data_IF_825193481942
#
_entry.id   IF_825193481942
#
_cell.length_a   1.000
_cell.length_b   1.000
_cell.length_c   1.000
_cell.angle_alpha   90.00
_cell.angle_beta   90.00
_cell.angle_gamma   90.00
#
_symmetry.space_group_name_H-M   'P 1'
#
loop_
_entity.id
_entity.type
_entity.pdbx_description
1 polymer ?
#
# COMPACT_ATOMS: atom_id res chain seq x y z
N UNK A 1 -3.90 -35.47 -19.00
CA UNK A 1 -3.31 -35.42 -20.21
C UNK A 1 -3.17 -36.34 -21.61
N UNK A 2 -3.76 -37.74 -20.50
CA UNK A 2 -3.80 -39.03 -21.56
C UNK A 2 -4.91 -39.24 -22.34
N UNK A 3 -5.98 -37.89 -22.68
CA UNK A 3 -6.73 -37.95 -23.72
C UNK A 3 -6.21 -37.16 -24.74
N UNK A 4 -5.20 -36.49 -24.61
CA UNK A 4 -4.74 -35.40 -26.20
C UNK A 4 -3.84 -36.16 -27.18
N UNK A 5 -3.66 -37.52 -26.30
CA UNK A 5 -2.12 -38.22 -26.75
C UNK A 5 -3.14 -39.25 -27.46
N UNK A 6 -4.61 -39.72 -26.91
CA UNK A 6 -5.05 -40.99 -27.67
C UNK A 6 -5.93 -40.24 -28.99
N UNK A 7 -6.37 -38.88 -29.22
CA UNK A 7 -6.84 -37.99 -30.19
C UNK A 7 -5.60 -37.74 -31.59
N UNK A 8 -4.29 -37.95 -30.89
CA UNK A 8 -3.79 -37.84 -31.79
C UNK A 8 -2.95 -39.22 -33.12
N UNK A 9 -2.96 -40.26 -32.55
CA UNK A 9 -2.42 -41.11 -32.75
C UNK A 9 -3.82 -42.05 -34.05
N UNK A 10 -5.21 -41.42 -33.83
CA UNK A 10 -6.26 -41.73 -34.98
C UNK A 10 -6.30 -40.71 -36.28
N UNK A 11 -5.50 -39.45 -36.21
CA UNK A 11 -5.42 -38.75 -36.81
C UNK A 11 -4.15 -38.95 -37.84
N UNK A 12 -3.01 -39.96 -37.78
CA UNK A 12 -2.22 -40.19 -38.30
C UNK A 12 -2.35 -41.31 -39.40
N UNK A 13 -3.81 -42.11 -38.58
CA UNK A 13 -3.87 -43.56 -39.36
C UNK A 13 -5.51 -43.41 -40.50
N UNK A 14 -5.71 -41.96 -40.37
CA UNK A 14 -6.82 -41.07 -40.77
C UNK A 14 -6.23 -40.45 -42.49
N UNK A 15 -5.19 -39.91 -42.15
CA UNK A 15 -3.91 -39.20 -42.72
C UNK A 15 -3.63 -40.27 -43.94
N UNK A 16 -2.91 -41.50 -43.29
CA UNK A 16 -2.62 -42.18 -44.24
C UNK A 16 -3.89 -43.04 -45.27
N UNK A 17 -4.31 -43.43 -44.28
CA UNK A 17 -5.52 -44.47 -45.19
C UNK A 17 -6.27 -43.75 -46.23
N UNK A 18 -6.02 -41.72 -46.97
CA UNK A 18 -6.42 -41.06 -47.40
C UNK A 18 -6.02 -40.67 -48.43
N UNK A 19 -4.13 -40.25 -47.80
CA UNK A 19 -3.67 -39.93 -49.24
C UNK A 19 -2.50 -41.15 -49.53
N UNK A 20 -2.54 -42.45 -49.08
CA UNK A 20 -1.64 -43.60 -49.87
C UNK A 20 -1.55 -43.51 -51.09
N UNK A 21 -2.80 -44.00 -51.56
CA UNK A 21 -3.03 -44.40 -53.00
C UNK A 21 -2.75 -43.03 -54.38
N UNK A 22 -3.28 -41.71 -53.57
CA UNK A 22 -2.69 -40.36 -54.44
C UNK A 22 -1.32 -39.77 -54.22
N UNK A 23 -0.67 -40.33 -53.04
CA UNK A 23 0.68 -40.15 -53.14
C UNK A 23 1.43 -40.86 -54.17
N UNK A 24 0.62 -41.90 -54.63
CA UNK A 24 1.74 -42.82 -55.71
C UNK A 24 1.58 -42.33 -56.99
N UNK A 25 0.46 -42.11 -57.02
CA UNK A 25 -0.31 -41.50 -58.67
C UNK A 25 0.60 -39.84 -58.69
N UNK A 26 1.04 -38.84 -57.71
CA UNK A 26 1.48 -37.69 -58.12
C UNK A 26 3.28 -38.06 -57.48
N UNK A 27 3.66 -39.42 -57.67
CA UNK A 27 5.02 -39.60 -57.57
C UNK A 27 5.46 -39.61 -59.20
N UNK A 28 4.96 -40.53 -59.73
CA UNK A 28 5.02 -40.84 -61.15
C UNK A 28 4.87 -39.04 -62.50
N UNK A 29 4.42 -38.52 -61.97
CA UNK A 29 4.21 -37.85 -63.39
C UNK A 29 4.79 -36.50 -62.84
N UNK A 30 6.03 -35.36 -63.66
CA UNK A 30 6.95 -34.62 -63.28
C UNK A 30 5.75 -33.41 -62.99
N UNK A 31 4.86 -33.51 -63.93
CA UNK A 31 3.78 -32.25 -63.72
C UNK A 31 3.07 -32.14 -62.26
N UNK A 32 2.43 -33.52 -61.52
CA UNK A 32 2.03 -33.41 -60.38
C UNK A 32 2.95 -33.03 -58.74
N UNK A 33 4.37 -32.91 -59.07
CA UNK A 33 5.28 -32.54 -58.34
C UNK A 33 5.71 -31.17 -58.55
N UNK A 34 5.31 -30.60 -59.84
CA UNK A 34 5.27 -29.24 -59.49
C UNK A 34 4.23 -28.63 -59.28
N UNK A 35 3.04 -28.72 -59.47
CA UNK A 35 1.70 -28.12 -58.66
C UNK A 35 1.56 -28.65 -57.13
N UNK A 36 2.23 -29.82 -56.71
CA UNK A 36 2.40 -29.69 -55.47
C UNK A 36 3.00 -28.78 -54.93
N UNK A 37 4.08 -28.68 -55.44
CA UNK A 37 5.35 -27.60 -54.87
C UNK A 37 4.62 -26.14 -55.04
N UNK A 38 4.27 -25.84 -56.11
CA UNK A 38 3.19 -24.40 -56.37
C UNK A 38 2.03 -24.32 -55.35
N UNK A 39 1.84 -25.43 -54.78
CA UNK A 39 0.42 -25.46 -53.87
C UNK A 39 0.84 -25.19 -52.39
N UNK A 40 1.96 -25.71 -52.01
CA UNK A 40 3.11 -25.88 -51.10
C UNK A 40 3.79 -24.64 -50.90
N UNK A 41 4.42 -23.69 -51.57
CA UNK A 41 4.48 -22.20 -51.81
C UNK A 41 3.33 -21.55 -51.71
N UNK A 42 1.91 -21.91 -52.08
CA UNK A 42 1.06 -20.80 -51.59
C UNK A 42 0.69 -21.05 -50.17
N UNK A 43 0.49 -21.98 -50.09
CA UNK A 43 -0.07 -21.88 -48.61
C UNK A 43 1.06 -21.55 -47.10
N UNK A 44 2.33 -21.51 -47.88
CA UNK A 44 3.26 -21.05 -47.04
C UNK A 44 3.45 -19.46 -46.87
N UNK A 45 3.11 -18.71 -47.69
CA UNK A 45 2.53 -17.40 -48.48
C UNK A 45 1.53 -17.07 -47.85
N UNK A 46 0.37 -17.64 -47.71
CA UNK A 46 -0.71 -17.59 -46.83
C UNK A 46 -0.11 -17.93 -45.12
N UNK A 47 0.43 -18.47 -44.76
CA UNK A 47 0.62 -18.74 -43.99
C UNK A 47 1.74 -17.57 -43.39
N UNK A 48 2.62 -16.88 -43.80
CA UNK A 48 2.96 -15.70 -43.47
C UNK A 48 2.70 -14.70 -44.05
N UNK A 49 1.80 -14.65 -44.14
CA UNK A 49 0.77 -13.18 -44.59
C UNK A 49 0.05 -13.28 -43.51
N UNK A 50 -0.85 -14.71 -42.88
CA UNK A 50 -1.48 -14.53 -41.73
C UNK A 50 -0.46 -14.16 -40.73
N UNK A 51 0.53 -14.91 -40.58
CA UNK A 51 1.22 -14.46 -39.35
C UNK A 51 1.47 -12.93 -39.28
N UNK A 52 1.77 -12.06 -40.38
CA UNK A 52 2.01 -10.98 -40.69
C UNK A 52 0.77 -10.32 -39.66
N UNK A 53 -0.23 -10.31 -40.59
CA UNK A 53 -1.69 -10.13 -39.64
C UNK A 53 -1.99 -9.86 -38.52
N UNK A 54 -1.52 -11.06 -38.02
CA UNK A 54 -1.34 -11.40 -36.14
C UNK A 54 -0.38 -10.74 -35.41
N UNK A 55 1.13 -10.69 -35.91
CA UNK A 55 1.88 -9.35 -35.41
C UNK A 55 1.42 -7.82 -35.77
N UNK A 56 0.72 -7.65 -37.00
CA UNK A 56 0.28 -6.04 -36.83
C UNK A 56 -1.14 -5.91 -35.66
N UNK A 57 -2.34 -6.99 -35.88
CA UNK A 57 -2.93 -6.83 -34.48
C UNK A 57 -2.82 -7.58 -32.86
N UNK A 58 -1.06 -7.88 -32.82
CA UNK A 58 -0.20 -7.70 -31.52
C UNK A 58 -0.15 -6.22 -31.48
N UNK A 59 0.68 -5.32 -33.20
CA UNK A 59 1.10 -4.24 -32.42
C UNK A 59 -0.13 -3.21 -31.78
N UNK A 60 -1.41 -2.97 -32.69
CA UNK A 60 -2.27 -2.32 -32.44
C UNK A 60 -3.09 -2.84 -31.07
N UNK A 61 -3.14 -3.82 -30.73
CA UNK A 61 -3.77 -4.05 -28.97
C UNK A 61 -3.05 -3.44 -28.24
N UNK A 62 -1.29 -3.43 -28.39
CA UNK A 62 -0.47 -2.76 -27.43
C UNK A 62 -0.50 -1.50 -27.37
N UNK A 63 -0.37 -0.64 -28.59
CA UNK A 63 -0.73 0.67 -29.11
C UNK A 63 -2.12 1.28 -28.14
N UNK A 64 -3.44 0.24 -28.02
CA UNK A 64 -4.19 0.47 -27.57
C UNK A 64 -4.63 0.56 -26.12
N UNK A 65 -3.66 -0.25 -25.36
CA UNK A 65 -3.47 -0.58 -23.99
C UNK A 65 -2.72 0.79 -23.38
N UNK A 66 -1.76 1.51 -24.29
CA UNK A 66 -0.82 2.74 -23.94
C UNK A 66 -1.93 3.72 -24.05
N UNK A 67 -3.01 4.01 -25.11
CA UNK A 67 -3.85 5.24 -25.01
C UNK A 67 -4.66 5.03 -23.79
N UNK A 68 -5.30 3.33 -23.14
CA UNK A 68 -6.35 3.29 -22.50
C UNK A 68 -6.03 3.77 -21.08
N UNK A 69 -4.78 3.72 -20.85
CA UNK A 69 -3.68 3.65 -19.42
C UNK A 69 -3.32 5.05 -19.23
N UNK A 70 -3.04 6.28 -20.44
CA UNK A 70 -3.00 7.23 -20.38
C UNK A 70 -4.67 8.23 -19.95
N UNK A 71 -5.44 7.54 -20.67
CA UNK A 71 -7.01 8.27 -20.59
C UNK A 71 -7.36 7.83 -19.29
N UNK A 72 -7.55 6.58 -18.47
CA UNK A 72 -7.36 6.69 -17.34
C UNK A 72 -6.50 7.21 -16.22
N UNK A 73 -5.31 7.56 -16.48
CA UNK A 73 -4.92 8.77 -15.96
C UNK A 73 -5.27 10.09 -15.99
N UNK A 74 -5.63 10.61 -17.00
CA UNK A 74 -6.28 11.90 -17.45
C UNK A 74 -7.73 11.96 -16.69
N UNK A 75 -8.43 10.55 -17.10
CA UNK A 75 -9.62 10.56 -15.87
C UNK A 75 -9.35 11.13 -14.02
N UNK A 76 -8.04 10.13 -14.06
CA UNK A 76 -8.04 9.82 -12.22
C UNK A 76 -7.16 11.34 -11.84
N UNK A 77 -6.70 12.57 -12.60
CA UNK A 77 -6.42 13.73 -12.21
C UNK A 77 -7.92 14.18 -12.55
N UNK A 78 -8.91 14.07 -13.74
CA UNK A 78 -9.99 14.95 -13.69
C UNK A 78 -10.57 14.75 -12.55
N UNK A 79 -10.96 13.49 -12.02
CA UNK A 79 -11.33 13.24 -10.65
C UNK A 79 -11.09 13.86 -9.30
N UNK A 80 -9.39 13.43 -9.51
CA UNK A 80 -9.16 14.27 -8.38
C UNK A 80 -9.08 15.82 -7.93
N UNK A 81 -8.76 16.16 -8.75
CA UNK A 81 -8.91 17.49 -9.04
C UNK A 81 -9.95 18.70 -9.06
N UNK A 82 -11.01 17.98 -9.47
CA UNK A 82 -12.72 18.51 -9.73
C UNK A 82 -13.02 19.23 -7.95
N UNK A 83 -13.02 20.68 -8.15
CA UNK A 83 -13.68 20.89 -7.26
C UNK A 83 -15.29 20.39 -6.67
N UNK A 84 -15.12 19.27 -5.94
CA UNK A 84 -16.45 18.92 -4.79
C UNK A 84 -16.21 18.30 -4.22
N UNK A 85 -16.93 19.08 -2.89
CA UNK A 85 -16.68 17.85 -1.33
C UNK A 85 -17.27 17.03 -1.17
N UNK A 86 -17.45 15.93 -0.10
CA UNK A 86 -18.13 14.81 -0.12
C UNK A 86 -17.17 13.56 -0.96
N UNK A 87 -17.61 12.38 -0.80
CA UNK A 87 -17.24 11.57 -1.37
C UNK A 87 -17.09 11.14 -2.61
N UNK A 88 -16.40 11.56 -3.62
CA UNK A 88 -16.61 11.84 -5.15
C UNK A 88 -15.60 11.37 -5.56
N UNK A 89 -15.39 10.01 -5.07
CA UNK A 89 -14.32 8.82 -5.76
C UNK A 89 -13.14 9.52 -5.87
N UNK A 90 -12.38 10.42 -4.85
CA UNK A 90 -11.37 10.97 -5.06
C UNK A 90 -10.10 10.26 -4.50
N UNK A 91 -10.73 9.21 -3.31
CA UNK A 91 -9.70 8.46 -2.68
C UNK A 91 -9.08 7.54 -3.64
N UNK A 92 -10.02 6.79 -4.66
CA UNK A 92 -9.77 5.90 -5.41
C UNK A 92 -8.50 6.47 -6.40
N UNK A 93 -9.39 7.94 -6.88
CA UNK A 93 -8.01 8.31 -7.83
C UNK A 93 -6.96 9.03 -7.96
N UNK A 94 -6.89 9.11 -5.98
CA UNK A 94 -5.58 9.21 -5.44
C UNK A 94 -4.87 8.38 -5.30
N UNK A 95 -4.97 6.89 -5.12
CA UNK A 95 -4.78 5.68 -5.09
C UNK A 95 -4.02 5.56 -6.25
N UNK A 96 -4.48 5.64 -7.49
CA UNK A 96 -4.46 5.02 -8.91
C UNK A 96 -3.23 5.83 -9.33
N UNK A 97 -3.07 7.15 -9.12
CA UNK A 97 -1.46 8.59 -9.26
C UNK A 97 -0.66 7.70 -8.86
N UNK A 98 -1.12 7.23 -7.54
CA UNK A 98 0.38 7.28 -6.97
C UNK A 98 0.54 5.73 -7.18
N UNK A 99 -0.35 4.48 -7.22
CA UNK A 99 0.14 3.43 -7.92
C UNK A 99 0.69 3.10 -9.66
N UNK A 100 0.40 4.61 -10.44
CA UNK A 100 1.27 4.77 -11.56
C UNK A 100 2.12 5.45 -11.15
N UNK A 101 3.05 6.12 -10.24
CA UNK A 101 4.45 6.59 -9.61
C UNK A 101 4.22 8.23 -10.40
N UNK A 102 2.58 8.79 -9.99
CA UNK A 102 2.88 10.10 -10.28
C UNK A 102 2.85 11.11 -9.29
N UNK A 103 3.92 11.95 -9.36
CA UNK A 103 4.11 13.20 -8.93
C UNK A 103 3.26 14.27 -8.35
N UNK A 104 2.93 14.10 -6.90
CA UNK A 104 2.01 14.79 -6.29
C UNK A 104 2.61 15.94 -5.81
N UNK A 105 3.75 16.20 -5.89
CA UNK A 105 4.39 17.46 -5.03
C UNK A 105 3.36 18.18 -5.35
N UNK A 106 3.46 19.19 -3.94
CA UNK A 106 2.44 20.78 -3.86
C UNK A 106 1.35 20.60 -4.53
N UNK A 107 1.10 19.24 -4.61
CA UNK A 107 -0.70 19.22 -5.70
C UNK A 107 -1.82 19.76 -3.87
N UNK A 108 -2.76 21.03 -4.69
CA UNK A 108 -3.20 21.39 -3.10
C UNK A 108 -4.58 20.73 -3.31
N UNK A 109 -4.81 19.43 -2.27
CA UNK A 109 -6.31 18.75 -2.48
C UNK A 109 -7.14 19.12 -1.53
N UNK A 110 -6.66 20.59 -0.71
CA UNK A 110 -7.27 21.42 0.60
C UNK A 110 -8.82 20.88 0.55
N UNK A 111 -9.94 21.00 1.85
CA UNK A 111 -10.87 21.75 1.40
C UNK A 111 -11.12 23.30 0.64
N UNK A 112 -10.33 24.03 0.88
CA UNK A 112 -10.60 25.60 0.21
C UNK A 112 -10.68 25.49 -0.99
N UNK A 113 -9.53 24.16 -1.40
CA UNK A 113 -9.35 24.38 -2.83
C UNK A 113 -10.41 23.76 -3.88
N UNK A 114 -10.49 22.21 -3.09
CA UNK A 114 -11.24 21.25 -3.60
C UNK A 114 -13.04 21.08 -2.79
N UNK A 115 -12.88 21.32 -1.72
CA UNK A 115 -14.08 21.78 -0.83
C UNK A 115 -15.55 22.88 -0.93
N UNK A 116 -16.10 22.88 -0.22
CA UNK A 116 -16.91 23.73 0.05
C UNK A 116 -16.43 24.86 1.31
N UNK A 117 -16.06 25.91 0.36
CA UNK A 117 -15.17 27.10 1.35
C UNK A 117 -15.79 28.02 1.99
N UNK A 118 -16.22 28.73 3.15
CA UNK A 118 -16.82 29.76 4.04
C UNK A 118 -15.55 30.65 3.84
N UNK A 119 -15.50 31.19 3.11
CA UNK A 119 -14.36 32.51 3.32
C UNK A 119 -14.53 33.75 4.44
N UNK A 120 -15.81 33.72 4.75
CA UNK A 120 -16.30 34.76 5.63
C UNK A 120 -16.25 33.99 7.49
N UNK A 121 -16.00 32.91 7.61
CA UNK A 121 -15.97 32.44 8.25
C UNK A 121 -14.75 31.35 8.33
N UNK A 122 -13.81 31.24 7.17
CA UNK A 122 -12.28 30.83 7.38
C UNK A 122 -12.68 29.14 7.33
N UNK A 123 -13.66 28.68 7.19
CA UNK A 123 -13.40 27.39 7.30
C UNK A 123 -14.30 26.38 6.96
N UNK A 124 -13.87 25.14 6.84
CA UNK A 124 -14.69 24.24 5.40
C UNK A 124 -16.54 24.30 5.88
N UNK A 125 -16.66 23.91 4.92
CA UNK A 125 -18.27 24.11 5.19
C UNK A 125 -19.14 22.35 4.32
N UNK A 126 -17.91 22.24 3.59
CA UNK A 126 -18.10 20.48 3.04
C UNK A 126 -16.83 19.82 2.76
N UNK A 127 -16.53 19.23 3.56
CA UNK A 127 -15.41 18.78 3.84
C UNK A 127 -14.78 17.63 2.39
N UNK A 128 -13.83 17.69 1.60
CA UNK A 128 -13.21 16.85 0.76
C UNK A 128 -13.30 15.41 1.63
N UNK A 129 -13.90 13.96 1.31
CA UNK A 129 -13.65 12.55 1.71
C UNK A 129 -13.24 11.66 0.88
N UNK A 130 -11.36 11.57 1.33
CA UNK A 130 -10.88 10.54 0.60
C UNK A 130 -11.35 9.38 1.17
N UNK A 131 -12.30 8.17 0.69
CA UNK A 131 -12.78 7.56 1.07
C UNK A 131 -11.36 6.27 0.29
N UNK A 132 -11.10 4.72 0.90
CA UNK A 132 -10.45 4.15 -0.14
C UNK A 132 -8.91 4.05 -0.79
N UNK A 133 -8.45 5.16 0.50
CA UNK A 133 -7.34 5.34 -0.29
C UNK A 133 -5.87 4.17 0.66
N UNK A 134 -6.06 3.80 -0.55
CA UNK A 134 -4.50 2.56 -0.30
C UNK A 134 -3.48 2.70 -0.97
N UNK A 135 -2.35 3.11 -0.43
CA UNK A 135 -0.85 3.07 -0.76
C UNK A 135 -0.43 2.06 -0.25
N UNK A 136 0.30 1.03 -1.03
CA UNK A 136 1.60 0.30 -0.50
C UNK A 136 2.81 0.80 -1.61
N UNK A 137 3.53 0.67 -0.58
CA UNK A 137 5.06 0.78 -0.93
C UNK A 137 5.56 -0.83 -1.72
N UNK A 138 6.53 -1.06 -2.53
CA UNK A 138 7.36 -1.92 -2.88
C UNK A 138 7.57 -2.79 -1.84
N UNK A 139 7.12 -4.12 -2.41
CA UNK A 139 7.65 -5.31 -1.17
C UNK A 139 8.85 -5.84 -1.25
N UNK A 140 9.60 -4.92 -2.17
CA UNK A 140 11.22 -5.31 -2.09
C UNK A 140 11.63 -3.71 -1.06
N UNK A 141 12.58 -4.45 -0.46
CA UNK A 141 13.21 -3.24 0.61
C UNK A 141 13.89 -1.72 -0.05
N UNK A 142 13.99 -1.54 -1.18
CA UNK A 142 14.35 -0.55 -1.94
C UNK A 142 13.27 0.37 -1.26
N UNK A 143 13.33 1.02 0.09
CA UNK A 143 12.15 2.32 0.79
C UNK A 143 12.37 3.37 -0.36
N UNK A 144 13.07 3.69 -1.56
CA UNK A 144 13.61 4.88 -2.33
C UNK A 144 12.30 5.55 -2.82
N UNK A 145 11.28 6.03 -2.57
CA UNK A 145 10.78 7.22 -3.26
C UNK A 145 9.75 6.72 -4.08
N UNK A 146 8.74 6.41 -3.58
CA UNK A 146 7.73 5.62 -4.98
C UNK A 146 7.40 6.56 -5.56
N UNK A 147 6.68 7.45 -4.67
CA UNK A 147 6.26 8.50 -5.72
C UNK A 147 6.10 10.01 -4.34
N UNK A 148 6.42 11.00 -5.06
CA UNK A 148 6.93 12.26 -4.18
C UNK A 148 5.45 12.96 -4.27
N UNK A 149 4.84 12.50 -2.58
CA UNK A 149 4.02 13.45 -2.59
C UNK A 149 4.04 14.08 -1.49
N UNK A 150 5.75 14.89 -1.66
CA UNK A 150 5.74 16.20 -0.51
C UNK A 150 5.09 17.15 -0.70
N UNK A 151 4.71 17.54 0.49
CA UNK A 151 4.26 19.45 0.84
C UNK A 151 2.81 18.69 -0.21
N UNK A 152 2.12 18.31 -0.53
CA UNK A 152 0.67 18.18 -0.88
C UNK A 152 0.11 18.52 0.44
N UNK A 153 -1.03 19.22 0.12
CA UNK A 153 -2.06 19.77 1.07
C UNK A 153 -3.56 19.12 1.36
N UNK A 154 -3.96 18.35 2.76
CA UNK A 154 -5.10 17.71 2.50
C UNK A 154 -5.66 18.51 4.20
N UNK A 155 -5.48 19.76 4.33
CA UNK A 155 -6.01 20.78 5.26
C UNK A 155 -7.77 20.75 5.31
N UNK A 156 -8.36 20.26 6.46
CA UNK A 156 -9.93 20.20 6.24
C UNK A 156 -10.46 19.26 5.49
N UNK A 157 -9.32 18.12 5.23
CA UNK A 157 -10.11 17.13 4.68
C UNK A 157 -10.60 16.20 5.58
N UNK A 158 -11.54 14.74 4.81
CA UNK A 158 -11.73 13.58 5.68
C UNK A 158 -11.26 12.18 5.15
N UNK A 159 -10.50 11.42 6.09
CA UNK A 159 -10.28 10.38 5.72
C UNK A 159 -11.37 9.22 6.23
N UNK A 160 -11.69 7.80 5.11
CA UNK A 160 -12.19 6.73 5.94
C UNK A 160 -11.61 5.81 5.36
N UNK A 161 -11.14 4.76 6.31
CA UNK A 161 -11.03 3.52 6.12
C UNK A 161 -9.33 3.82 4.90
N UNK A 162 -8.29 4.85 5.21
CA UNK A 162 -6.91 4.79 4.61
C UNK A 162 -5.89 4.00 4.75
N UNK A 163 -5.68 3.02 4.12
CA UNK A 163 -4.23 2.39 4.42
C UNK A 163 -3.03 2.75 3.87
N UNK A 164 -1.98 2.36 4.83
CA UNK A 164 -0.84 2.96 4.21
C UNK A 164 -0.10 1.68 5.14
N UNK A 165 0.34 1.08 3.79
CA UNK A 165 1.71 -0.35 3.80
C UNK A 165 2.71 0.27 3.51
N UNK A 166 3.58 0.00 4.06
CA UNK A 166 5.38 0.81 3.50
C UNK A 166 5.33 1.63 3.22
N UNK A 167 4.70 2.75 3.06
CA UNK A 167 4.56 3.98 2.21
C UNK A 167 5.24 4.83 2.99
N UNK A 168 5.60 6.26 2.37
CA UNK A 168 6.24 7.32 2.83
C UNK A 168 5.47 8.73 2.74
N UNK A 169 5.36 8.98 3.19
CA UNK A 169 4.45 10.81 3.51
C UNK A 169 5.74 11.69 3.74
N UNK A 170 5.89 12.68 3.45
CA UNK A 170 6.56 13.49 4.20
C UNK A 170 5.90 14.95 3.90
N UNK A 171 6.63 16.11 5.25
CA UNK A 171 5.81 17.19 5.04
C UNK A 171 4.42 17.58 4.34
N UNK A 172 3.84 16.64 4.56
CA UNK A 172 1.72 16.66 4.13
C UNK A 172 1.52 17.47 5.25
N UNK A 173 0.68 18.63 4.59
CA UNK A 173 -0.34 19.31 5.18
C UNK A 173 -1.36 18.50 5.64
N UNK A 174 -1.72 18.09 6.71
CA UNK A 174 -2.93 17.03 7.38
C UNK A 174 -3.34 17.99 8.51
N UNK A 175 -3.31 19.65 8.58
CA UNK A 175 -4.11 20.24 9.84
C UNK A 175 -5.77 20.26 9.44
N UNK A 176 -6.39 19.79 10.72
CA UNK A 176 -7.62 20.41 10.52
C UNK A 176 -8.27 18.55 9.88
N UNK A 177 -7.40 17.70 9.67
CA UNK A 177 -7.91 16.78 8.60
C UNK A 177 -8.08 15.42 9.75
N UNK A 178 -9.18 14.90 9.21
CA UNK A 178 -10.18 13.45 10.42
C UNK A 178 -9.41 12.74 9.42
N UNK A 179 -9.57 11.88 10.37
CA UNK A 179 -8.90 10.42 10.06
C UNK A 179 -9.43 9.58 10.85
N UNK A 180 -10.61 8.66 10.21
CA UNK A 180 -11.05 7.85 10.57
C UNK A 180 -11.00 6.58 10.05
N UNK A 181 -10.48 5.26 10.66
CA UNK A 181 -10.21 3.76 10.98
C UNK A 181 -8.94 4.28 9.85
N UNK A 182 -8.09 5.25 9.88
CA UNK A 182 -6.66 4.89 9.54
C UNK A 182 -5.99 3.59 9.77
N UNK A 183 -5.50 2.90 8.84
CA UNK A 183 -4.48 1.80 8.96
C UNK A 183 -2.83 2.28 8.27
N UNK A 184 -2.16 2.77 8.96
CA UNK A 184 -0.65 2.68 9.27
C UNK A 184 0.28 1.04 9.34
N UNK A 185 0.67 0.85 8.86
CA UNK A 185 2.28 -0.37 9.09
C UNK A 185 2.99 -0.22 8.27
N UNK A 186 3.93 -0.11 8.97
CA UNK A 186 5.84 -0.05 8.75
C UNK A 186 5.91 1.46 8.10
N UNK A 187 4.98 2.63 8.06
CA UNK A 187 5.07 3.28 7.53
C UNK A 187 5.76 5.04 7.96
N UNK A 188 6.19 5.40 6.96
CA UNK A 188 6.87 6.81 8.00
C UNK A 188 5.87 8.36 7.18
N UNK A 189 5.24 8.86 8.38
CA UNK A 189 4.16 9.62 8.06
C UNK A 189 4.79 10.91 8.81
N UNK A 190 5.21 11.77 7.91
CA UNK A 190 5.44 13.35 8.40
C UNK A 190 5.10 14.47 8.09
N UNK A 191 4.81 15.50 8.82
CA UNK A 191 3.82 16.30 8.06
C UNK A 191 2.90 17.49 9.35
N UNK A 192 2.30 18.38 8.85
CA UNK A 192 1.77 19.42 9.77
C UNK A 192 0.39 19.04 10.08
N UNK A 193 -0.01 18.31 11.75
CA UNK A 193 -0.74 18.29 12.45
C UNK A 193 -1.79 18.95 12.77
N UNK A 194 -1.83 20.53 12.56
CA UNK A 194 -2.18 21.55 13.68
C UNK A 194 -3.47 20.87 13.55
N UNK A 195 -4.48 20.41 14.81
CA UNK A 195 -6.14 20.91 14.95
C UNK A 195 -6.25 19.45 14.08
N UNK A 196 -5.25 18.35 13.87
CA UNK A 196 -5.86 17.21 13.22
C UNK A 196 -6.44 16.33 14.03
N UNK A 197 -7.29 15.30 13.90
CA UNK A 197 -7.80 13.85 14.57
C UNK A 197 -7.52 12.57 13.86
N UNK A 198 -7.43 11.68 14.22
CA UNK A 198 -6.97 10.24 14.24
C UNK A 198 -7.96 9.53 14.96
N UNK A 199 -8.50 8.86 14.66
CA UNK A 199 -9.68 7.79 15.99
C UNK A 199 -9.99 6.61 15.21
N UNK A 200 -9.49 5.47 15.88
CA UNK A 200 -10.05 4.01 15.33
C UNK A 200 -9.25 3.78 14.41
N UNK A 201 -7.58 3.87 14.79
CA UNK A 201 -6.39 4.07 13.77
C UNK A 201 -5.69 3.05 14.02
N UNK A 202 -4.63 2.18 13.02
CA UNK A 202 -4.05 1.38 13.47
C UNK A 202 -2.73 1.93 13.06
N UNK A 203 -1.41 1.91 13.59
CA UNK A 203 -0.37 2.91 13.95
C UNK A 203 0.99 1.81 13.94
N UNK A 204 0.43 0.36 13.22
CA UNK A 204 1.46 -0.33 13.92
C UNK A 204 3.23 -0.16 13.29
N UNK A 205 4.32 -0.16 14.14
CA UNK A 205 5.07 0.00 13.44
C UNK A 205 5.72 0.86 12.64
N UNK A 206 4.54 2.10 12.63
CA UNK A 206 4.89 3.17 12.01
C UNK A 206 5.99 4.38 12.74
N UNK A 207 5.94 5.18 11.85
CA UNK A 207 6.96 6.53 12.41
C UNK A 207 5.57 7.97 12.29
N UNK A 208 5.40 8.24 13.08
CA UNK A 208 4.73 9.85 13.27
C UNK A 208 4.80 11.04 13.76
N UNK A 209 6.11 11.57 12.80
CA UNK A 209 6.56 12.75 13.12
C UNK A 209 5.66 14.04 12.35
N UNK A 210 5.03 14.70 13.77
CA UNK A 210 4.92 15.61 13.24
C UNK A 210 5.39 16.99 13.27
N UNK A 211 4.97 17.96 12.23
CA UNK A 211 5.72 19.65 12.12
C UNK A 211 4.57 20.45 12.92
N UNK A 212 5.03 20.94 14.23
CA UNK A 212 4.14 21.64 14.44
C UNK A 212 3.39 20.86 16.08
N UNK A 213 2.09 21.02 16.34
CA UNK A 213 0.99 20.51 17.33
C UNK A 213 0.86 19.34 16.77
N UNK A 214 0.62 18.03 17.65
CA UNK A 214 0.83 16.71 16.97
C UNK A 214 -0.77 16.35 16.72
N UNK A 215 -1.52 15.50 16.56
CA UNK A 215 -2.82 15.53 16.34
C UNK A 215 -3.62 14.91 17.57
N UNK A 216 -4.70 14.71 17.62
CA UNK A 216 -5.39 14.09 18.67
C UNK A 216 -5.60 12.61 18.31
N UNK A 217 -5.24 11.54 18.86
CA UNK A 217 -5.13 10.06 18.70
C UNK A 217 -6.09 9.76 19.74
N UNK A 218 -7.41 9.18 19.17
CA UNK A 218 -8.28 8.43 20.13
C UNK A 218 -8.22 6.48 19.78
N UNK A 219 -8.90 5.68 20.26
CA UNK A 219 -8.83 4.50 20.00
C UNK A 219 -8.28 3.79 18.82
N UNK A 220 -6.56 3.91 19.26
CA UNK A 220 -6.16 3.29 18.36
C UNK A 220 -4.96 2.29 18.84
N UNK A 221 -4.51 1.53 18.24
CA UNK A 221 -3.42 0.68 18.32
C UNK A 221 -1.87 1.23 17.76
N UNK A 222 -1.12 1.24 18.60
CA UNK A 222 -0.10 2.41 18.45
C UNK A 222 0.99 1.07 18.94
N UNK A 223 0.74 0.05 18.66
CA UNK A 223 2.33 -1.16 18.90
C UNK A 223 3.43 -0.78 18.26
N UNK A 224 4.54 -0.70 18.43
CA UNK A 224 6.11 -0.23 17.83
C UNK A 224 5.79 0.93 17.30
N UNK A 225 4.82 1.63 17.13
CA UNK A 225 4.80 3.20 16.25
C UNK A 225 5.34 3.81 17.41
N UNK A 226 6.42 4.89 16.08
CA UNK A 226 7.49 5.59 16.33
C UNK A 226 6.51 7.15 16.81
N UNK A 227 6.20 7.59 18.08
CA UNK A 227 5.47 9.08 18.32
C UNK A 227 6.73 9.77 19.04
N UNK A 228 6.59 10.70 17.69
CA UNK A 228 7.79 11.61 18.26
C UNK A 228 7.29 13.37 18.70
N UNK A 229 6.76 13.19 19.61
CA UNK A 229 6.24 14.53 20.64
C UNK A 229 6.30 13.93 22.39
N UNK A 230 6.27 15.19 23.07
CA UNK A 230 6.02 14.69 24.14
C UNK A 230 5.08 13.95 24.95
N UNK A 231 5.21 13.11 25.42
CA UNK A 231 4.43 12.12 25.79
C UNK A 231 3.17 12.53 26.90
N UNK A 232 2.91 14.28 27.67
CA UNK A 232 2.25 14.26 28.24
C UNK A 232 0.87 14.91 27.30
N UNK A 233 1.58 15.02 26.08
CA UNK A 233 0.28 15.10 24.90
C UNK A 233 -0.08 14.63 24.61
N UNK A 234 -0.13 13.01 24.50
CA UNK A 234 -0.97 12.18 24.30
C UNK A 234 -2.23 12.13 25.15
N UNK A 235 -3.45 12.77 24.59
CA UNK A 235 -4.29 12.62 24.76
C UNK A 235 -5.96 11.48 24.53
N UNK A 236 -6.55 10.44 24.65
CA UNK A 236 -7.34 9.60 23.62
C UNK A 236 -7.05 8.36 24.35
N UNK A 237 -7.67 7.08 24.39
CA UNK A 237 -7.41 5.91 24.44
C UNK A 237 -6.18 5.33 23.72
N UNK A 238 -5.24 5.07 23.92
CA UNK A 238 -4.49 4.42 23.08
C UNK A 238 -3.79 2.71 23.74
N UNK A 239 -3.70 2.11 23.01
CA UNK A 239 -3.43 0.77 22.99
C UNK A 239 -1.88 0.23 22.76
N UNK A 240 -1.12 -0.80 22.96
CA UNK A 240 -0.26 -1.67 22.37
C UNK A 240 0.16 -2.62 23.37
N UNK A 241 0.82 -4.04 22.53
CA UNK A 241 1.51 -4.67 22.83
C UNK A 241 2.28 -5.02 23.75
N UNK A 242 2.33 -5.23 24.91
CA UNK A 242 3.05 -5.10 25.55
C UNK A 242 4.74 -5.32 25.30
N UNK A 243 5.18 -6.64 24.47
CA UNK A 243 6.38 -6.74 23.81
C UNK A 243 6.37 -6.20 22.76
N UNK A 244 5.68 -5.03 22.34
CA UNK A 244 6.01 -3.63 21.54
C UNK A 244 5.53 -2.73 21.42
N UNK A 245 6.09 -1.96 22.74
CA UNK A 245 6.03 -0.97 23.07
C UNK A 245 5.67 0.23 22.16
N UNK A 246 4.93 1.69 22.49
CA UNK A 246 5.33 2.97 21.55
C UNK A 246 6.80 2.98 21.75
N UNK A 247 7.30 4.17 20.78
CA UNK A 247 8.47 4.31 20.88
C UNK A 247 8.92 5.54 20.95
N UNK A 248 9.96 6.18 21.03
CA UNK A 248 9.99 7.91 20.89
C UNK A 248 11.35 8.13 20.22
N UNK A 249 11.78 8.67 18.77
CA UNK A 249 12.88 9.21 18.00
C UNK A 249 13.75 10.17 18.63
N UNK A 250 14.80 9.48 18.83
CA UNK A 250 15.56 10.01 19.49
C UNK A 250 16.21 11.83 19.58
N UNK A 251 16.77 12.72 20.01
CA UNK A 251 16.91 14.02 19.64
C UNK A 251 17.97 14.46 19.06
N UNK A 252 19.09 13.69 19.36
CA UNK A 252 20.62 13.68 18.68
C UNK A 252 20.93 13.99 17.52
N UNK A 253 21.43 14.62 17.38
CA UNK A 253 21.89 14.46 15.82
C UNK A 253 23.10 13.25 15.49
N UNK A 254 23.22 11.99 14.92
CA UNK A 254 23.96 11.29 14.04
C UNK A 254 24.51 11.89 13.00
N UNK A 255 26.36 11.97 12.59
CA UNK A 255 26.79 12.27 11.67
C UNK A 255 26.70 11.85 10.72
N UNK A 256 25.42 11.88 9.79
CA UNK A 256 25.84 11.40 8.44
C UNK A 256 24.81 12.08 7.33
N UNK A 257 25.41 11.38 5.65
CA UNK A 257 24.31 11.54 4.78
C UNK A 257 22.51 11.57 4.77
N UNK A 258 22.45 10.14 5.39
CA UNK A 258 21.36 10.20 5.67
C UNK A 258 20.32 10.52 7.06
N UNK A 259 21.23 11.68 7.81
CA UNK A 259 20.30 12.40 8.85
C UNK A 259 20.47 11.49 9.80
N UNK A 260 20.02 12.15 11.38
CA UNK A 260 20.32 11.22 12.40
C UNK A 260 19.04 10.33 12.97
N UNK A 261 19.27 9.40 12.54
CA UNK A 261 18.69 8.40 12.72
C UNK A 261 18.86 7.73 14.70
N UNK A 262 18.75 8.20 15.73
CA UNK A 262 19.37 7.64 16.71
C UNK A 262 18.69 6.43 17.19
N UNK A 263 18.60 5.89 18.07
CA UNK A 263 17.93 4.33 18.78
C UNK A 263 16.68 4.74 19.35
N UNK A 264 15.77 4.17 18.56
CA UNK A 264 14.13 4.17 19.33
C UNK A 264 13.84 4.00 20.66
N UNK A 265 13.57 4.89 21.48
CA UNK A 265 13.58 4.23 22.97
C UNK A 265 11.90 4.18 23.16
N UNK A 266 11.81 3.51 24.07
CA UNK A 266 10.20 3.29 24.84
C UNK A 266 9.93 4.62 25.29
N UNK A 267 9.08 5.03 24.86
CA UNK A 267 8.35 6.00 26.28
C UNK A 267 8.35 6.35 27.05
N UNK A 268 8.72 7.66 27.94
CA UNK A 268 8.54 7.63 29.51
C UNK A 268 7.35 6.58 30.02
N UNK A 269 7.65 6.74 31.28
CA UNK A 269 7.22 5.88 31.90
C UNK A 269 5.56 6.86 32.33
N UNK A 270 5.50 7.97 32.57
CA UNK A 270 3.97 8.70 32.76
C UNK A 270 3.64 8.20 31.45
N UNK A 271 3.68 8.61 30.35
CA UNK A 271 3.32 8.20 28.97
C UNK A 271 2.98 6.82 28.82
N UNK A 272 4.02 5.97 29.23
CA UNK A 272 3.22 4.51 28.81
C UNK A 272 1.80 4.14 29.84
N UNK A 273 1.90 4.75 31.28
CA UNK A 273 1.36 4.32 32.25
C UNK A 273 -0.37 5.06 31.80
N UNK A 274 -0.11 6.12 30.37
CA UNK A 274 -1.53 6.36 29.80
C UNK A 274 -2.02 5.29 28.70
N UNK A 275 -0.92 4.58 28.60
CA UNK A 275 -1.43 3.29 27.43
C UNK A 275 -1.79 2.05 27.58
N UNK A 276 -2.94 1.70 27.38
CA UNK A 276 -3.57 0.22 27.95
C UNK A 276 -2.25 -0.93 27.17
N UNK A 277 -1.45 -1.13 27.90
CA UNK A 277 -0.41 -2.67 27.76
C UNK A 277 -1.31 -3.85 27.26
N UNK A 278 -1.40 -4.14 26.26
CA UNK A 278 -1.61 -5.43 25.95
C UNK A 278 -0.94 -6.92 26.16
N UNK A 279 -1.18 -7.79 27.22
CA UNK A 279 -0.54 -9.22 27.06
C UNK A 279 -0.59 -9.93 25.17
N UNK A 280 0.55 -10.07 24.82
CA UNK A 280 0.36 -10.51 23.40
C UNK A 280 -0.17 -11.99 23.29
N UNK A 281 -1.08 -12.65 22.28
CA UNK A 281 -1.37 -13.74 22.39
C UNK A 281 -0.36 -14.64 21.89
N UNK A 282 -0.56 -15.77 22.29
CA UNK A 282 1.03 -17.06 22.25
C UNK A 282 0.08 -17.96 21.52
N UNK A 283 1.31 -18.56 21.01
CA UNK A 283 1.10 -19.65 20.04
C UNK A 283 1.76 -21.10 20.97
N UNK A 284 1.33 -22.18 20.40
CA UNK A 284 1.13 -23.21 21.18
C UNK A 284 2.54 -23.69 21.81
N UNK A 285 3.39 -22.79 21.46
CA UNK A 285 4.85 -22.89 22.63
C UNK A 285 4.60 -21.97 23.25
N UNK A 286 3.81 -20.76 23.60
CA UNK A 286 4.06 -20.08 24.23
C UNK A 286 4.73 -18.77 23.93
N UNK A 287 5.41 -18.56 23.12
CA UNK A 287 5.53 -17.51 22.29
C UNK A 287 4.83 -16.61 21.51
N UNK A 288 4.75 -14.95 21.54
CA UNK A 288 3.90 -14.35 21.36
C UNK A 288 3.67 -14.35 19.77
N UNK A 289 2.65 -14.43 19.40
CA UNK A 289 2.55 -14.24 18.08
C UNK A 289 3.33 -13.33 17.11
N UNK A 290 3.68 -13.42 15.86
CA UNK A 290 4.00 -12.45 15.22
C UNK A 290 2.99 -11.12 15.01
N UNK A 291 3.13 -9.73 14.87
CA UNK A 291 2.61 -8.64 14.72
C UNK A 291 1.46 -8.88 13.95
N UNK A 292 1.55 -9.03 12.83
CA UNK A 292 0.71 -9.25 11.78
C UNK A 292 -0.27 -10.13 11.97
N UNK A 293 -0.39 -11.28 12.63
CA UNK A 293 -1.20 -12.38 13.00
C UNK A 293 -1.76 -12.27 14.01
N UNK A 294 -1.12 -11.02 15.34
CA UNK A 294 -2.29 -10.63 16.08
C UNK A 294 -3.29 -10.31 15.90
N UNK A 295 -4.80 -10.08 16.35
CA UNK A 295 -6.13 -9.41 16.38
C UNK A 295 -5.75 -7.82 16.47
N UNK A 296 -6.17 -6.90 15.76
CA UNK A 296 -6.33 -5.55 15.66
C UNK A 296 -6.86 -5.23 17.02
N UNK A 297 -5.96 -4.48 18.04
CA UNK A 297 -6.58 -4.01 18.97
C UNK A 297 -7.84 -2.65 18.94
N UNK A 298 -7.59 -2.52 17.71
CA UNK A 298 -9.11 -1.75 17.60
C UNK A 298 -10.16 -2.05 17.74
N UNK A 299 -10.55 -3.44 18.06
CA UNK A 299 -11.59 -4.36 17.61
C UNK A 299 -12.05 -4.35 19.27
N UNK A 300 -11.17 -3.78 20.48
CA UNK A 300 -11.64 -3.39 21.66
C UNK A 300 -12.24 -2.51 22.25
N UNK A 301 -12.91 -1.74 21.63
CA UNK A 301 -14.02 -0.94 21.88
C UNK A 301 -15.19 -1.61 22.66
N UNK A 302 -15.98 -0.69 23.39
CA UNK A 302 -15.96 -1.08 25.15
C UNK A 302 -17.11 -2.17 25.09
N UNK A 303 -18.07 -2.23 23.49
CA UNK A 303 -19.19 -3.41 23.40
C UNK A 303 -18.68 -5.01 22.95
N UNK A 304 -17.62 -5.13 22.51
CA UNK A 304 -16.80 -6.33 21.76
C UNK A 304 -16.17 -7.33 22.56
N UNK A 305 -15.05 -7.35 23.00
CA UNK A 305 -14.13 -8.40 23.69
C UNK A 305 -12.98 -7.74 24.89
N UNK A 306 -13.71 -8.32 26.09
CA UNK A 306 -12.75 -8.08 27.66
C UNK A 306 -11.17 -9.25 27.30
N UNK A 307 -11.46 -10.18 26.85
CA UNK A 307 -11.28 -11.35 26.65
C UNK A 307 -9.42 -11.00 25.57
N UNK A 308 -9.55 -10.55 24.98
CA UNK A 308 -8.60 -9.66 23.91
C UNK A 308 -7.68 -9.17 24.15
N UNK A 309 -7.42 -8.54 25.91
CA UNK A 309 -6.56 -7.80 25.91
C UNK A 309 -6.33 -8.04 27.55
N UNK A 310 -5.23 -9.13 28.18
CA UNK A 310 -5.34 -8.75 29.60
C UNK A 310 -4.06 -7.42 29.71
N UNK A 311 -4.90 -6.80 29.92
CA UNK A 311 -4.08 -5.50 30.51
C UNK A 311 -2.72 -5.65 31.54
N UNK A 312 -1.63 -5.00 31.16
CA UNK A 312 -0.68 -5.31 32.33
C UNK A 312 -0.14 -3.90 32.47
N UNK A 313 0.32 -3.75 33.51
CA UNK A 313 0.64 -2.45 34.42
C UNK A 313 1.89 -2.40 33.68
N UNK A 314 2.57 -1.19 33.17
CA UNK A 314 4.18 -0.73 32.39
C UNK A 314 4.77 -1.32 33.25
N UNK A 315 5.35 -1.37 34.88
CA UNK A 315 6.28 -2.61 35.42
C UNK A 315 5.94 -4.08 35.18
N UNK A 316 4.43 -4.43 35.32
CA UNK A 316 4.39 -6.23 34.62
C UNK A 316 4.85 -6.18 32.91
N UNK A 317 4.58 -5.08 32.12
CA UNK A 317 5.19 -4.76 30.80
C UNK A 317 6.42 -5.61 30.54
N UNK A 318 7.74 -4.28 31.76
CA UNK A 318 8.73 -4.43 31.36
C UNK A 318 9.83 -5.54 32.01
N UNK A 319 8.96 -6.08 33.03
CA UNK A 319 9.26 -7.27 34.00
C UNK A 319 9.11 -8.49 33.06
N UNK A 320 7.99 -8.71 32.40
CA UNK A 320 7.78 -9.79 31.06
C UNK A 320 8.24 -9.63 30.08
N UNK A 321 8.35 -8.14 29.57
CA UNK A 321 9.35 -8.44 27.91
C UNK A 321 10.54 -6.89 28.08
N UNK A 322 11.56 -7.29 29.04
CA UNK A 322 12.47 -6.82 29.37
C UNK A 322 13.40 -6.25 27.83
N UNK A 323 13.35 -6.83 26.61
CA UNK A 323 14.24 -6.69 25.59
C UNK A 323 13.25 -5.60 25.05
N UNK A 324 11.77 -5.57 25.12
CA UNK A 324 11.09 -4.43 24.18
C UNK A 324 11.31 -3.30 24.73
N UNK A 325 11.68 -3.03 26.21
CA UNK A 325 11.72 -1.54 26.80
C UNK A 325 13.43 -1.26 26.79
N UNK A 326 14.09 -2.10 26.14
CA UNK A 326 15.73 -1.42 25.87
C UNK A 326 15.36 -0.28 24.60
N UNK A 327 16.67 0.47 24.46
CA UNK A 327 16.87 0.91 23.64
C UNK A 327 16.86 0.65 22.54
N UNK A 328 16.44 0.13 21.32
CA UNK A 328 16.81 -0.43 19.90
C UNK A 328 18.00 0.46 19.27
N UNK A 329 19.04 0.32 18.92
CA UNK A 329 19.96 0.65 18.56
C UNK A 329 19.39 1.37 16.61
N UNK A 330 18.61 0.45 16.51
CA UNK A 330 17.64 0.67 14.90
C UNK A 330 16.02 0.07 15.42
N UNK A 331 15.44 1.21 14.85
CA UNK A 331 14.03 0.83 14.44
C UNK A 331 13.89 -0.05 13.32
N UNK A 332 12.39 -1.35 13.51
CA UNK A 332 13.21 -2.58 12.27
C UNK A 332 12.92 -2.04 11.25
N UNK A 333 12.37 -1.31 10.74
CA UNK A 333 12.27 -0.84 9.68
C UNK A 333 13.44 -0.33 8.91
N UNK A 334 14.45 -0.07 9.86
CA UNK A 334 15.72 0.25 9.26
C UNK A 334 17.35 -1.00 9.47
N UNK A 335 16.73 -1.78 9.82
CA UNK A 335 17.11 -3.17 10.39
C UNK A 335 17.15 -3.93 9.15
N UNK A 336 15.93 -3.61 8.13
CA UNK A 336 15.79 -4.45 6.87
C UNK A 336 16.52 -4.21 5.78
N UNK A 337 17.15 -2.66 5.99
CA UNK A 337 18.37 -1.80 5.55
C UNK A 337 19.54 -2.52 5.23
N UNK A 338 20.39 -2.84 6.36
CA UNK A 338 21.49 -3.01 6.44
C UNK A 338 22.26 -4.17 6.15
N UNK A 339 21.44 -5.13 5.54
CA UNK A 339 21.74 -6.49 5.11
C UNK A 339 22.06 -6.46 3.20
N UNK A 340 22.21 -5.55 2.55
CA UNK A 340 22.85 -5.32 1.35
C UNK A 340 23.75 -4.35 1.13
#
# INVERSE_FOLDING_TARGET
MGYVFKALGRFDAFVESLAGPTVKFIETRAIFKILANLAAVAGFIVLLLTALQIRADFADRAADRLVKAEDAKARAWEVLLRPAGGNTGKGAALTYLVNQDKDLTGVDLSCKTLGGWDDEKGRCTRAVIFSDVEFAGPSSQEFYWNVDMSKIDFSDAAFYGAKFTDFSLREVDFSRTEFNNLEARDSYITGRFDDAKIVGCSLIETTLIPSGKPPTIDLCDVSGATLNWPGDTIKGRLFAWADKPPLRSGTKKLPGPFGPYEAATPLAQPALDKITLCDPPKDKAGKPLPLGQRPSLEGILPTVRVDLCRRLTTDQAKAKFPEAFRPTSFPNWLKTWSHN
#
